data_IF_976238807130
#
_entry.id   IF_976238807130
#
_cell.length_a   1.000
_cell.length_b   1.000
_cell.length_c   1.000
_cell.angle_alpha   90.00
_cell.angle_beta   90.00
_cell.angle_gamma   90.00
#
_symmetry.space_group_name_H-M   'P 1'
#
loop_
_entity.id
_entity.type
_entity.pdbx_description
1 polymer ?
#
# COMPACT_ATOMS: atom_id res chain seq x y z
N UNK A 1 -20.62 -16.35 45.66
CA UNK A 1 -20.57 -15.19 46.17
C UNK A 1 -21.73 -14.11 45.70
N UNK A 2 -21.37 -13.67 43.92
CA UNK A 2 -22.21 -12.98 42.98
C UNK A 2 -23.75 -13.02 43.41
N UNK A 3 -24.33 -14.45 43.19
CA UNK A 3 -25.95 -14.85 43.23
C UNK A 3 -26.08 -14.47 44.63
N UNK A 4 -24.92 -15.27 45.55
CA UNK A 4 -25.71 -14.66 47.18
C UNK A 4 -26.22 -12.69 47.36
N UNK A 5 -25.15 -12.33 47.16
CA UNK A 5 -24.98 -10.86 47.05
C UNK A 5 -25.84 -10.43 46.18
N UNK A 6 -26.64 -11.50 44.70
CA UNK A 6 -27.96 -10.08 43.96
C UNK A 6 -28.86 -10.61 44.92
N UNK A 7 -28.71 -12.52 45.49
CA UNK A 7 -30.12 -12.68 46.78
C UNK A 7 -30.46 -11.82 47.24
N UNK A 8 -29.50 -10.90 48.36
CA UNK A 8 -29.48 -10.30 49.04
C UNK A 8 -29.85 -8.77 48.85
N UNK A 9 -29.74 -8.38 47.29
CA UNK A 9 -29.52 -6.83 47.04
C UNK A 9 -31.19 -6.91 46.76
N UNK A 10 -31.69 -8.03 46.22
CA UNK A 10 -33.51 -7.82 45.46
C UNK A 10 -34.34 -8.20 47.08
N UNK A 11 -33.67 -8.67 48.24
CA UNK A 11 -34.54 -7.75 49.21
C UNK A 11 -34.10 -6.64 50.19
N UNK A 12 -33.47 -5.91 49.13
CA UNK A 12 -33.54 -4.05 49.90
C UNK A 12 -34.42 -3.45 49.00
N UNK A 13 -34.95 -1.51 49.59
CA UNK A 13 -35.36 -1.32 48.83
C UNK A 13 -35.36 -0.83 47.67
N UNK A 14 -36.13 -0.43 46.25
CA UNK A 14 -35.26 0.16 45.38
C UNK A 14 -34.58 1.44 45.65
N UNK A 15 -33.33 1.41 45.21
CA UNK A 15 -32.09 2.75 45.22
C UNK A 15 -31.05 2.14 46.62
N UNK A 16 -31.27 1.14 46.99
CA UNK A 16 -30.27 0.65 47.87
C UNK A 16 -29.31 -0.49 47.45
N UNK A 17 -28.23 -0.60 47.22
CA UNK A 17 -27.46 -1.70 46.79
C UNK A 17 -26.35 -2.25 47.85
N UNK A 18 -25.65 -3.55 48.29
CA UNK A 18 -24.63 -3.88 48.44
C UNK A 18 -24.07 -3.99 47.82
N UNK A 19 -22.56 -2.86 47.73
CA UNK A 19 -20.98 -3.23 47.08
C UNK A 19 -20.71 -4.67 47.90
N UNK A 20 -20.14 -5.61 46.93
CA UNK A 20 -19.63 -6.48 47.32
C UNK A 20 -18.15 -6.30 47.76
N UNK A 21 -17.68 -5.46 48.56
CA UNK A 21 -16.49 -5.52 49.26
C UNK A 21 -17.33 -5.29 50.55
N UNK A 22 -18.01 -4.43 50.72
CA UNK A 22 -19.22 -4.64 52.26
C UNK A 22 -19.83 -5.75 52.38
N UNK A 23 -20.39 -6.34 51.74
CA UNK A 23 -21.45 -7.48 51.76
C UNK A 23 -20.27 -8.42 52.20
N UNK A 24 -19.44 -8.77 51.61
CA UNK A 24 -18.15 -9.61 52.04
C UNK A 24 -17.74 -9.47 53.05
N UNK A 25 -17.39 -8.27 53.94
CA UNK A 25 -17.01 -7.60 55.04
C UNK A 25 -17.81 -8.17 56.26
N UNK A 26 -19.22 -8.23 56.08
CA UNK A 26 -20.01 -8.14 56.62
C UNK A 26 -20.74 -9.57 56.56
N UNK A 27 -20.98 -10.30 55.73
CA UNK A 27 -20.86 -11.92 55.32
C UNK A 27 -20.48 -13.20 54.96
N UNK A 28 -19.00 -12.22 55.63
CA UNK A 28 -17.61 -13.12 55.07
C UNK A 28 -18.26 -14.39 56.09
N UNK A 29 -18.01 -14.39 57.48
CA UNK A 29 -18.00 -15.17 58.00
C UNK A 29 -18.90 -16.64 57.89
N UNK A 30 -19.81 -16.09 57.43
CA UNK A 30 -21.83 -16.83 57.72
C UNK A 30 -20.98 -18.01 55.79
N UNK A 31 -20.74 -16.75 54.78
CA UNK A 31 -20.90 -17.82 54.29
C UNK A 31 -19.44 -18.45 53.93
N UNK A 32 -18.25 -18.45 55.04
CA UNK A 32 -17.20 -19.11 54.91
C UNK A 32 -17.93 -20.94 55.73
N UNK A 33 -18.79 -20.40 56.88
CA UNK A 33 -19.21 -21.28 57.36
C UNK A 33 -19.89 -22.52 57.17
N UNK A 34 -21.21 -21.45 56.07
CA UNK A 34 -21.92 -22.11 54.89
C UNK A 34 -21.19 -23.55 53.70
N UNK A 35 -20.26 -22.82 53.76
CA UNK A 35 -19.37 -23.15 52.50
C UNK A 35 -18.75 -25.00 53.17
N UNK A 36 -18.44 -24.17 54.31
CA UNK A 36 -17.51 -25.85 55.26
C UNK A 36 -18.46 -26.52 55.51
N UNK A 37 -19.82 -26.26 56.12
CA UNK A 37 -20.98 -26.97 55.53
C UNK A 37 -21.62 -28.18 54.76
N UNK A 38 -20.77 -27.54 53.13
CA UNK A 38 -21.45 -28.47 52.33
C UNK A 38 -20.66 -29.60 52.12
N UNK A 39 -21.54 -30.38 51.15
CA UNK A 39 -20.97 -31.81 51.45
C UNK A 39 -19.73 -31.85 50.04
N UNK A 40 -19.39 -33.13 49.60
CA UNK A 40 -18.39 -32.99 49.05
C UNK A 40 -18.86 -32.61 47.17
N UNK A 41 -20.32 -33.81 46.77
CA UNK A 41 -21.18 -33.31 46.10
C UNK A 41 -21.55 -31.93 45.49
N UNK A 42 -21.93 -31.21 46.31
CA UNK A 42 -22.33 -29.74 45.87
C UNK A 42 -21.26 -28.49 46.20
N UNK A 43 -19.78 -28.55 46.97
CA UNK A 43 -18.48 -28.26 46.39
C UNK A 43 -18.12 -28.49 45.05
N UNK A 44 -18.04 -29.30 44.39
CA UNK A 44 -17.92 -29.84 43.44
C UNK A 44 -18.87 -29.58 42.35
N UNK A 45 -19.93 -29.51 42.82
CA UNK A 45 -21.48 -28.73 41.65
C UNK A 45 -20.48 -26.95 41.42
N UNK A 46 -20.37 -26.88 42.72
CA UNK A 46 -20.21 -24.86 42.24
C UNK A 46 -18.45 -24.74 41.44
N UNK A 47 -17.38 -26.03 42.02
CA UNK A 47 -16.39 -25.92 40.90
C UNK A 47 -16.53 -25.79 40.01
N UNK A 48 -17.41 -26.91 39.65
CA UNK A 48 -17.99 -26.94 38.09
C UNK A 48 -18.66 -25.15 37.12
N UNK A 49 -19.46 -25.19 38.12
CA UNK A 49 -20.10 -23.59 38.14
C UNK A 49 -19.50 -22.22 37.90
N UNK A 50 -18.16 -22.83 38.57
CA UNK A 50 -17.20 -21.41 38.60
C UNK A 50 -16.53 -21.51 37.08
N UNK A 51 -15.71 -23.13 37.35
CA UNK A 51 -14.98 -23.39 35.76
C UNK A 51 -15.57 -23.20 34.88
N UNK A 52 -17.24 -23.51 34.13
CA UNK A 52 -17.83 -23.20 33.07
C UNK A 52 -18.28 -21.47 33.21
N UNK A 53 -18.16 -20.90 34.14
CA UNK A 53 -18.31 -19.21 34.11
C UNK A 53 -16.96 -18.59 33.58
N UNK A 54 -15.61 -19.40 33.74
CA UNK A 54 -14.38 -18.85 33.81
C UNK A 54 -13.97 -19.10 32.40
N UNK A 55 -14.60 -20.25 31.71
CA UNK A 55 -14.45 -20.62 30.26
C UNK A 55 -15.48 -19.44 29.32
N UNK A 56 -16.45 -19.26 30.12
CA UNK A 56 -17.49 -18.63 28.93
C UNK A 56 -17.62 -17.01 29.28
N UNK A 57 -16.83 -16.46 30.29
CA UNK A 57 -16.78 -14.69 30.21
C UNK A 57 -15.57 -15.25 28.79
N UNK A 58 -16.04 -14.56 28.21
CA UNK A 58 -15.28 -13.89 27.28
C UNK A 58 -14.34 -13.01 28.01
N UNK A 59 -13.26 -12.85 28.03
CA UNK A 59 -12.53 -11.74 28.79
C UNK A 59 -12.33 -10.29 28.28
N UNK A 60 -13.86 -9.93 28.11
CA UNK A 60 -13.61 -7.87 27.80
C UNK A 60 -12.58 -7.43 28.87
N UNK A 61 -10.91 -7.43 28.76
CA UNK A 61 -10.38 -7.14 28.85
C UNK A 61 -10.29 -6.13 28.19
N UNK A 62 -10.63 -5.11 29.35
CA UNK A 62 -10.02 -3.81 29.59
C UNK A 62 -8.48 -3.65 29.56
N UNK A 63 -8.07 -3.80 28.71
CA UNK A 63 -6.44 -4.18 28.89
C UNK A 63 -6.23 -2.40 28.81
N UNK A 64 -5.22 -2.37 29.59
CA UNK A 64 -4.53 -1.17 29.75
C UNK A 64 -3.30 -1.57 28.15
N UNK A 65 -3.20 -0.59 27.38
CA UNK A 65 -2.60 -0.30 26.22
C UNK A 65 -1.33 -1.10 26.32
N UNK A 66 -0.45 -0.68 27.54
CA UNK A 66 0.54 -1.18 28.10
C UNK A 66 0.87 -2.81 28.34
N UNK A 67 -0.55 -2.83 28.83
CA UNK A 67 -0.54 -4.68 29.16
C UNK A 67 -0.74 -5.25 28.29
N UNK A 68 -1.26 -5.04 26.93
CA UNK A 68 -1.82 -5.84 25.55
C UNK A 68 -0.42 -5.82 24.90
N UNK A 69 0.50 -4.32 24.76
CA UNK A 69 1.74 -4.50 24.25
C UNK A 69 2.85 -5.65 24.93
N UNK A 70 2.76 -5.34 26.16
CA UNK A 70 3.39 -6.71 27.02
C UNK A 70 3.11 -7.97 26.60
N UNK A 71 2.03 -8.24 26.52
CA UNK A 71 1.30 -9.28 26.42
C UNK A 71 1.68 -10.34 24.65
N UNK A 72 1.22 -8.81 23.98
CA UNK A 72 1.86 -8.91 22.58
C UNK A 72 3.10 -9.42 21.81
N UNK A 73 4.51 -8.78 23.20
CA UNK A 73 5.75 -9.04 23.35
C UNK A 73 6.30 -10.36 23.39
N UNK A 74 5.22 -10.98 24.77
CA UNK A 74 5.91 -12.20 25.17
C UNK A 74 5.08 -13.42 24.29
N UNK A 75 4.52 -12.72 23.50
CA UNK A 75 3.53 -13.84 22.31
C UNK A 75 4.35 -14.32 21.04
N UNK A 76 5.03 -12.83 21.13
CA UNK A 76 6.01 -13.14 19.50
C UNK A 76 7.15 -13.63 19.67
N UNK A 77 7.72 -13.61 21.10
CA UNK A 77 9.27 -13.21 21.36
C UNK A 77 9.44 -15.15 21.67
N UNK A 78 8.00 -15.81 22.02
CA UNK A 78 7.55 -17.06 22.13
C UNK A 78 7.83 -17.85 20.55
N UNK A 79 7.27 -17.01 19.49
CA UNK A 79 6.57 -17.60 18.52
C UNK A 79 8.40 -17.35 17.63
N UNK A 80 9.20 -16.59 18.09
CA UNK A 80 10.22 -16.31 17.55
C UNK A 80 11.47 -17.55 17.92
N UNK A 81 11.52 -17.79 19.43
CA UNK A 81 11.74 -18.97 18.88
C UNK A 81 11.28 -20.58 19.02
N UNK A 82 10.18 -20.65 18.64
CA UNK A 82 9.86 -21.93 18.17
C UNK A 82 9.97 -21.77 16.17
N UNK A 83 10.00 -20.44 16.18
CA UNK A 83 10.63 -20.16 14.65
C UNK A 83 11.96 -20.60 14.13
N UNK A 84 12.63 -20.41 15.03
CA UNK A 84 13.88 -20.63 15.10
C UNK A 84 14.35 -21.89 15.35
N UNK A 85 13.26 -22.92 16.02
CA UNK A 85 14.05 -24.15 16.57
C UNK A 85 13.35 -24.99 15.12
N UNK A 86 12.29 -24.39 14.70
CA UNK A 86 11.58 -25.34 13.66
C UNK A 86 13.15 -25.01 12.28
N UNK A 87 13.45 -23.95 11.68
CA UNK A 87 14.62 -23.37 10.80
C UNK A 87 15.91 -24.11 11.01
N UNK A 88 16.45 -24.83 12.22
CA UNK A 88 17.50 -25.24 12.91
C UNK A 88 16.86 -26.57 12.78
N UNK A 89 16.22 -27.64 12.74
CA UNK A 89 15.92 -28.88 12.94
C UNK A 89 15.22 -29.42 11.52
N UNK A 90 14.63 -28.39 10.80
CA UNK A 90 13.84 -28.82 9.23
C UNK A 90 14.06 -28.25 8.13
N UNK A 91 15.21 -27.28 8.55
CA UNK A 91 15.96 -26.67 7.28
C UNK A 91 14.61 -25.42 6.71
N UNK A 92 13.29 -25.21 7.17
CA UNK A 92 12.67 -24.32 6.54
C UNK A 92 13.27 -22.75 6.45
N UNK A 93 12.86 -22.11 5.53
CA UNK A 93 13.54 -20.83 5.32
C UNK A 93 11.53 -19.92 5.39
N UNK A 94 11.93 -19.08 6.00
CA UNK A 94 10.28 -18.21 5.72
C UNK A 94 10.56 -16.53 6.43
N UNK A 95 9.12 -16.40 6.60
CA UNK A 95 9.28 -14.78 7.45
C UNK A 95 7.75 -14.36 7.42
N UNK A 96 7.62 -13.82 8.76
CA UNK A 96 6.38 -13.21 9.05
C UNK A 96 5.84 -11.89 9.60
N UNK A 97 5.38 -11.61 9.11
CA UNK A 97 4.78 -9.55 9.14
C UNK A 97 3.88 -9.88 10.13
N UNK A 98 3.69 -9.25 11.32
CA UNK A 98 2.19 -8.68 12.03
C UNK A 98 2.31 -7.08 12.26
N UNK A 99 0.93 -6.86 11.94
CA UNK A 99 1.17 -5.23 11.72
C UNK A 99 -0.54 -4.87 12.74
N UNK A 100 -0.41 -4.26 13.00
CA UNK A 100 -1.32 -3.94 14.12
C UNK A 100 -2.84 -3.36 13.29
N UNK A 101 -4.21 -3.78 13.47
CA UNK A 101 -4.97 -3.42 12.83
C UNK A 101 -6.21 -1.97 12.87
N UNK A 102 -5.14 -1.32 14.42
CA UNK A 102 -6.13 -0.09 15.04
C UNK A 102 -5.11 0.48 14.98
N UNK A 103 -5.15 2.28 14.54
CA UNK A 103 -4.51 3.26 15.08
C UNK A 103 -4.29 3.08 16.73
N UNK A 104 -5.11 3.01 17.51
CA UNK A 104 -5.29 2.92 18.73
C UNK A 104 -4.37 1.60 19.47
N UNK A 105 -3.53 1.34 18.74
CA UNK A 105 -2.91 0.03 19.15
C UNK A 105 -1.51 0.27 19.47
N UNK A 106 -0.58 0.42 20.14
CA UNK A 106 0.57 1.11 20.90
C UNK A 106 1.98 0.45 20.23
N UNK A 107 1.23 -1.05 20.22
CA UNK A 107 2.58 -2.31 19.82
C UNK A 107 3.19 -1.91 18.12
N UNK A 108 4.77 -2.15 18.39
CA UNK A 108 5.34 -1.90 17.33
C UNK A 108 5.21 -3.44 16.27
N UNK A 109 5.62 -3.04 15.03
CA UNK A 109 4.98 -4.37 13.95
C UNK A 109 6.16 -5.33 14.33
N UNK A 110 5.52 -6.25 14.32
CA UNK A 110 6.17 -7.83 14.51
C UNK A 110 7.15 -8.63 13.43
N UNK A 111 8.28 -8.62 13.26
CA UNK A 111 8.78 -9.21 11.97
C UNK A 111 9.63 -9.94 12.29
N UNK A 112 9.58 -11.01 11.83
CA UNK A 112 10.75 -11.98 11.50
C UNK A 112 11.29 -12.54 10.33
N UNK A 113 12.37 -13.36 9.99
CA UNK A 113 12.78 -13.61 8.87
C UNK A 113 13.83 -14.15 9.05
N UNK A 114 14.18 -15.38 8.30
CA UNK A 114 15.60 -16.15 8.06
C UNK A 114 16.16 -15.11 7.06
N UNK A 115 17.71 -15.27 6.61
CA UNK A 115 18.95 -14.77 6.15
C UNK A 115 18.28 -14.51 4.52
N UNK A 116 17.48 -15.89 4.32
CA UNK A 116 17.45 -16.09 2.85
C UNK A 116 16.37 -16.07 2.21
N UNK A 117 15.25 -15.38 3.47
CA UNK A 117 13.76 -14.77 3.23
C UNK A 117 13.92 -13.12 3.28
N UNK A 118 15.07 -12.42 3.98
CA UNK A 118 15.56 -11.53 3.91
C UNK A 118 16.18 -10.99 2.63
N UNK A 119 16.97 -11.48 1.74
CA UNK A 119 17.46 -11.68 0.64
C UNK A 119 16.40 -11.61 -0.60
N UNK A 120 15.30 -12.75 -0.37
CA UNK A 120 14.03 -12.51 -0.94
C UNK A 120 13.65 -11.27 -1.05
N UNK A 121 13.21 -10.79 0.17
CA UNK A 121 12.35 -9.50 0.34
C UNK A 121 12.75 -8.76 -0.23
N UNK A 122 14.08 -8.33 -0.24
CA UNK A 122 14.89 -7.19 -0.64
C UNK A 122 15.53 -7.24 -2.20
N UNK A 123 15.34 -8.15 -2.77
CA UNK A 123 15.36 -9.00 -3.91
C UNK A 123 14.81 -8.36 -4.86
N UNK A 124 12.93 -9.20 -4.45
CA UNK A 124 11.92 -9.00 -5.40
C UNK A 124 11.43 -7.44 -5.19
N UNK A 125 11.14 -7.02 -3.60
CA UNK A 125 10.12 -5.66 -3.40
C UNK A 125 11.05 -4.82 -3.68
N UNK A 126 12.28 -4.57 -3.70
CA UNK A 126 13.73 -3.63 -3.78
C UNK A 126 13.19 -3.29 -2.21
N UNK A 127 12.97 -3.29 -1.33
CA UNK A 127 12.36 -2.83 0.19
C UNK A 127 13.51 -3.50 1.11
N UNK A 128 14.17 -2.98 2.12
CA UNK A 128 14.10 -3.62 3.60
C UNK A 128 13.16 -4.18 4.27
N UNK A 129 13.04 -5.32 4.88
CA UNK A 129 11.86 -5.72 5.71
C UNK A 129 11.25 -4.66 6.80
N UNK A 130 12.04 -3.87 7.36
CA UNK A 130 11.64 -3.25 7.80
C UNK A 130 10.55 -1.84 7.31
N UNK A 131 10.80 -1.28 6.47
CA UNK A 131 10.54 -0.44 5.16
C UNK A 131 8.98 -1.65 4.50
N UNK A 132 9.30 -2.56 4.58
CA UNK A 132 7.98 -3.72 3.99
C UNK A 132 6.86 -3.52 5.08
N UNK A 133 7.40 -4.04 5.73
CA UNK A 133 6.31 -4.31 7.37
C UNK A 133 6.18 -2.77 7.47
N UNK A 134 6.35 -1.53 7.52
CA UNK A 134 5.57 -0.30 7.88
C UNK A 134 5.12 0.18 6.76
N UNK A 135 5.05 -0.31 5.31
CA UNK A 135 3.89 0.06 4.35
C UNK A 135 2.86 -0.97 4.35
N UNK A 136 3.43 -2.42 4.92
CA UNK A 136 2.08 -3.03 5.32
C UNK A 136 1.49 -2.97 6.15
N UNK A 137 1.90 -2.08 7.04
CA UNK A 137 1.20 -1.61 8.35
C UNK A 137 0.07 -0.21 7.75
N UNK A 138 1.27 0.64 7.41
CA UNK A 138 -0.23 1.92 6.62
C UNK A 138 -1.08 1.74 6.00
N UNK A 139 -0.73 0.36 4.85
CA UNK A 139 -1.55 -0.44 4.58
C UNK A 139 -2.88 -0.86 5.11
N UNK A 140 -2.91 -1.50 6.12
CA UNK A 140 -3.78 -2.14 7.06
C UNK A 140 -4.33 -1.17 7.84
N UNK A 141 -4.14 0.09 7.93
CA UNK A 141 -4.67 0.97 9.61
C UNK A 141 -5.04 1.63 8.51
N UNK A 142 -4.68 2.29 6.85
CA UNK A 142 -4.83 3.44 6.16
C UNK A 142 -6.59 3.10 5.72
N UNK A 143 -7.48 2.28 6.54
CA UNK A 143 -8.77 1.83 5.87
C UNK A 143 -8.97 1.80 4.00
N UNK A 144 -8.10 1.49 3.81
CA UNK A 144 -8.16 1.23 2.50
C UNK A 144 -9.22 0.43 1.96
N UNK A 145 -10.44 0.83 1.76
CA UNK A 145 -11.63 -0.07 1.56
C UNK A 145 -11.22 -0.94 0.04
N UNK A 146 -11.31 -1.77 0.15
CA UNK A 146 -10.61 -2.56 -0.75
C UNK A 146 -10.39 -3.12 -2.00
N UNK A 147 -11.35 -1.90 -2.75
CA UNK A 147 -11.49 -2.07 -3.89
C UNK A 147 -11.36 -0.76 -4.73
N UNK A 148 -11.81 0.61 -4.32
CA UNK A 148 -11.61 1.71 -4.65
C UNK A 148 -10.58 2.61 -4.73
N UNK A 149 -10.23 2.69 -3.87
CA UNK A 149 -8.95 3.33 -3.31
C UNK A 149 -7.01 3.28 -3.49
N UNK A 150 -6.90 2.53 -3.68
CA UNK A 150 -5.56 2.36 -4.09
C UNK A 150 -5.18 3.74 -5.42
N UNK A 151 -5.97 3.72 -5.98
CA UNK A 151 -6.05 4.61 -7.21
C UNK A 151 -5.84 6.01 -6.71
N UNK A 152 -6.50 6.19 -5.71
CA UNK A 152 -6.84 7.35 -5.49
C UNK A 152 -6.00 7.99 -4.14
N UNK A 153 -4.75 7.51 -3.79
CA UNK A 153 -3.55 7.42 -2.80
C UNK A 153 -2.61 7.61 -3.74
N UNK A 154 -2.07 7.31 -4.78
CA UNK A 154 -0.92 6.88 -5.89
C UNK A 154 -1.04 8.72 -6.40
N UNK A 155 0.11 9.23 -6.00
CA UNK A 155 0.96 10.50 -6.65
C UNK A 155 0.33 10.84 -7.88
N UNK A 156 -0.04 11.98 -8.53
CA UNK A 156 -0.53 12.28 -9.59
C UNK A 156 0.40 11.86 -10.87
N UNK A 157 1.89 11.64 -10.61
CA UNK A 157 2.72 11.03 -11.60
C UNK A 157 2.80 9.54 -11.80
N UNK A 158 2.48 8.89 -10.34
CA UNK A 158 2.18 7.14 -10.58
C UNK A 158 1.11 7.04 -11.50
N UNK A 159 -0.18 7.85 -11.44
CA UNK A 159 -1.14 7.65 -12.08
C UNK A 159 -1.14 7.52 -13.63
N UNK A 160 -0.62 9.18 -13.90
CA UNK A 160 0.08 9.07 -15.11
C UNK A 160 0.55 7.98 -15.97
N UNK A 161 1.70 8.00 -15.46
CA UNK A 161 2.58 6.84 -15.40
C UNK A 161 1.86 5.45 -15.45
N UNK A 162 1.09 4.90 -14.86
CA UNK A 162 0.52 3.68 -14.98
C UNK A 162 -0.95 3.61 -16.21
N UNK A 163 -1.10 4.69 -16.42
CA UNK A 163 -2.14 5.24 -17.70
C UNK A 163 -1.61 4.51 -18.87
N UNK A 164 -0.52 5.42 -19.17
CA UNK A 164 0.82 5.67 -19.74
C UNK A 164 0.65 4.10 -20.50
N UNK A 165 1.18 3.31 -19.33
CA UNK A 165 1.68 1.86 -19.73
C UNK A 165 0.77 1.05 -19.63
N UNK A 166 -1.11 0.87 -19.39
CA UNK A 166 -1.78 -0.03 -19.46
C UNK A 166 -2.26 0.23 -21.01
N UNK A 167 -2.55 1.76 -21.67
CA UNK A 167 -2.38 2.32 -22.81
C UNK A 167 -1.52 1.43 -23.71
N UNK A 168 -0.41 1.80 -23.78
CA UNK A 168 0.90 1.30 -24.47
C UNK A 168 0.69 -0.79 -24.51
N UNK A 169 0.67 -0.82 -23.58
CA UNK A 169 0.51 -2.34 -23.35
C UNK A 169 -0.39 -3.22 -23.91
N UNK A 170 -1.85 -2.52 -23.58
CA UNK A 170 -3.31 -2.53 -24.60
C UNK A 170 -3.04 -2.63 -26.41
N UNK A 171 -2.39 -1.55 -26.48
CA UNK A 171 -2.27 -1.11 -27.95
C UNK A 171 -0.82 -2.67 -28.67
N UNK A 172 -0.29 -2.66 -27.89
CA UNK A 172 1.01 -3.85 -28.44
C UNK A 172 0.39 -4.96 -28.13
N UNK A 173 -0.78 -5.21 -27.16
CA UNK A 173 -1.59 -6.40 -27.23
C UNK A 173 -2.40 -7.14 -28.25
N UNK A 174 -2.67 -5.83 -28.84
CA UNK A 174 -3.90 -5.71 -30.29
C UNK A 174 -3.36 -5.77 -31.66
N UNK A 175 -1.99 -5.02 -31.25
CA UNK A 175 -1.19 -4.94 -32.64
C UNK A 175 -0.70 -6.54 -32.77
N UNK A 176 -0.31 -7.44 -32.02
CA UNK A 176 -0.19 -8.69 -31.79
C UNK A 176 -0.65 -9.54 -32.62
N UNK A 177 -2.02 -9.26 -31.58
CA UNK A 177 -3.11 -10.52 -31.56
C UNK A 177 -3.73 -10.41 -33.47
N UNK A 178 -3.87 -9.14 -33.79
CA UNK A 178 -4.03 -9.17 -35.20
C UNK A 178 -2.62 -9.09 -36.35
N UNK A 179 -1.91 -9.21 -36.10
CA UNK A 179 -0.48 -9.65 -36.88
C UNK A 179 -0.35 -8.14 -37.76
N UNK A 180 -1.10 -6.88 -37.32
CA UNK A 180 -0.55 -5.68 -37.86
C UNK A 180 0.32 -5.14 -37.96
N UNK A 181 1.30 -5.23 -37.26
CA UNK A 181 3.09 -4.76 -37.68
C UNK A 181 3.93 -5.60 -36.91
N UNK A 182 5.00 -5.63 -37.81
CA UNK A 182 6.23 -6.34 -36.73
C UNK A 182 7.19 -5.52 -35.34
N UNK A 183 6.92 -4.49 -36.22
CA UNK A 183 7.25 -3.33 -35.35
C UNK A 183 6.87 -2.65 -34.48
N UNK A 184 7.31 -2.28 -33.15
CA UNK A 184 7.29 -1.85 -31.65
C UNK A 184 6.51 -0.94 -32.36
N UNK A 185 5.14 -0.26 -32.12
CA UNK A 185 4.46 1.04 -32.23
C UNK A 185 4.36 1.34 -30.47
N UNK A 186 4.77 2.91 -31.33
CA UNK A 186 4.83 3.63 -29.73
C UNK A 186 3.41 4.44 -30.15
N UNK A 187 2.34 4.85 -29.13
CA UNK A 187 1.44 5.67 -28.71
C UNK A 187 1.68 6.80 -28.89
N UNK A 188 0.72 7.57 -30.19
CA UNK A 188 1.13 8.91 -30.50
C UNK A 188 -0.21 9.50 -30.20
N UNK A 189 -0.67 10.31 -29.17
CA UNK A 189 -1.41 10.70 -28.61
C UNK A 189 -1.62 12.31 -29.48
N UNK A 190 -0.52 12.64 -30.08
CA UNK A 190 -0.60 14.41 -30.61
C UNK A 190 -1.08 13.95 -32.55
N UNK A 191 -1.32 12.83 -32.49
CA UNK A 191 -1.69 12.76 -34.49
C UNK A 191 -2.47 11.03 -34.14
N UNK A 192 -3.02 10.74 -33.18
CA UNK A 192 -4.01 9.82 -32.90
C UNK A 192 -4.95 9.31 -34.03
N UNK A 193 -5.69 10.55 -34.39
CA UNK A 193 -6.12 9.93 -35.59
C UNK A 193 -5.95 9.72 -36.37
N UNK A 194 -4.57 10.05 -37.08
CA UNK A 194 -3.75 9.63 -38.54
C UNK A 194 -2.99 8.27 -37.81
N UNK A 195 -1.78 8.36 -37.05
CA UNK A 195 -1.07 7.10 -36.54
C UNK A 195 -1.44 5.84 -36.24
N UNK A 196 -2.49 6.17 -35.23
CA UNK A 196 -3.17 5.04 -34.78
C UNK A 196 -4.51 4.51 -35.61
N UNK A 197 -5.37 5.49 -35.92
CA UNK A 197 -6.94 4.54 -36.11
C UNK A 197 -6.62 4.66 -37.71
N UNK A 198 -6.52 5.66 -38.31
CA UNK A 198 -6.20 5.29 -39.86
C UNK A 198 -5.42 4.46 -40.58
N UNK A 199 -4.20 4.91 -39.81
CA UNK A 199 -2.88 4.08 -40.14
C UNK A 199 -3.09 2.41 -39.87
N UNK A 200 -3.50 1.97 -38.83
CA UNK A 200 -3.51 0.67 -38.17
C UNK A 200 -5.29 0.12 -37.59
N UNK A 201 -5.99 0.77 -37.91
CA UNK A 201 -7.73 0.54 -38.34
C UNK A 201 -7.90 0.05 -36.87
N UNK A 202 -7.35 0.81 -35.36
CA UNK A 202 -7.47 0.28 -34.18
C UNK A 202 -7.47 1.65 -33.65
N UNK A 203 -8.76 1.50 -32.67
CA UNK A 203 -9.51 2.61 -31.66
C UNK A 203 -9.62 2.60 -30.41
N UNK A 204 -9.39 3.13 -29.73
CA UNK A 204 -10.18 2.95 -28.44
C UNK A 204 -11.23 3.29 -27.63
N UNK A 205 -11.57 2.33 -27.54
CA UNK A 205 -13.23 2.94 -26.97
C UNK A 205 -13.60 3.00 -25.69
N UNK A 206 -14.55 3.33 -25.42
CA UNK A 206 -14.74 3.45 -23.53
C UNK A 206 -14.27 4.96 -23.13
N UNK A 207 -12.62 5.33 -23.46
CA UNK A 207 -12.86 6.42 -22.88
C UNK A 207 -13.16 7.76 -22.20
N UNK A 208 -13.02 7.76 -21.00
CA UNK A 208 -13.84 8.60 -20.09
C UNK A 208 -13.39 10.37 -20.59
N UNK A 209 -12.57 10.37 -20.66
CA UNK A 209 -11.72 11.64 -20.64
C UNK A 209 -11.99 12.70 -21.71
N UNK A 210 -13.28 12.45 -22.57
CA UNK A 210 -13.45 13.29 -23.48
C UNK A 210 -13.12 12.59 -24.91
N UNK A 211 -12.34 13.50 -25.50
CA UNK A 211 -11.24 13.18 -26.81
C UNK A 211 -9.84 12.93 -26.09
N UNK A 212 -8.97 11.99 -26.95
CA UNK A 212 -8.15 11.09 -26.83
C UNK A 212 -6.91 12.06 -26.24
N UNK A 213 -6.01 12.04 -24.96
CA UNK A 213 -5.53 12.94 -25.12
C UNK A 213 -4.29 11.89 -24.46
N UNK A 214 -2.88 12.71 -24.27
CA UNK A 214 -1.93 11.82 -23.45
C UNK A 214 -2.35 11.89 -21.88
N UNK A 215 -2.23 10.94 -21.07
CA UNK A 215 -2.47 10.93 -19.80
C UNK A 215 -2.17 12.71 -19.18
N UNK A 216 -0.61 13.27 -19.43
CA UNK A 216 0.02 14.16 -18.46
C UNK A 216 -1.04 14.85 -18.70
N UNK A 217 -1.66 15.08 -19.82
CA UNK A 217 -2.39 16.26 -20.22
C UNK A 217 -3.53 16.26 -19.69
N UNK A 218 -4.35 15.58 -18.83
CA UNK A 218 -5.02 15.41 -17.81
C UNK A 218 -5.19 16.25 -16.08
N UNK A 219 -5.67 17.07 -16.64
CA UNK A 219 -5.49 18.07 -15.58
C UNK A 219 -5.83 17.12 -14.26
N UNK A 220 -7.07 16.96 -13.86
CA UNK A 220 -7.98 16.56 -13.09
C UNK A 220 -7.47 15.64 -12.23
N UNK A 221 -7.24 14.87 -11.46
CA UNK A 221 -6.53 13.83 -10.75
C UNK A 221 -8.17 12.59 -11.10
N UNK A 222 -9.19 13.31 -10.60
CA UNK A 222 -10.73 12.27 -10.35
C UNK A 222 -10.62 11.87 -12.08
N UNK A 223 -10.13 12.57 -13.08
CA UNK A 223 -10.59 11.85 -14.64
C UNK A 223 -9.25 11.17 -14.58
N UNK A 224 -8.05 11.31 -14.29
CA UNK A 224 -7.33 10.12 -14.23
C UNK A 224 -7.56 8.98 -13.44
N UNK A 225 -7.90 8.65 -12.21
CA UNK A 225 -8.62 7.38 -11.54
C UNK A 225 -10.03 6.63 -12.83
N UNK A 226 -10.14 8.17 -12.62
CA UNK A 226 -12.08 7.24 -13.41
C UNK A 226 -11.53 6.44 -14.96
N UNK A 227 -10.22 7.18 -15.81
CA UNK A 227 -9.52 6.15 -16.54
C UNK A 227 -8.69 5.01 -16.55
N UNK A 228 -8.09 5.33 -15.53
CA UNK A 228 -6.95 4.17 -15.16
C UNK A 228 -8.39 2.79 -14.91
N UNK A 229 -8.90 3.28 -13.88
CA UNK A 229 -10.19 2.23 -13.48
C UNK A 229 -11.29 1.77 -14.88
N UNK A 230 -11.41 2.73 -15.38
CA UNK A 230 -11.76 2.16 -16.88
C UNK A 230 -10.70 1.01 -17.81
N UNK A 231 -9.61 1.48 -17.81
CA UNK A 231 -8.29 0.77 -18.45
C UNK A 231 -8.21 -1.10 -17.65
N UNK A 232 -8.36 -0.79 -16.23
CA UNK A 232 -8.31 -1.95 -15.44
C UNK A 232 -9.40 -2.84 -15.15
N UNK A 233 -10.68 -1.97 -15.39
CA UNK A 233 -11.77 -3.10 -15.13
C UNK A 233 -12.12 -3.74 -17.22
N UNK A 234 -11.09 -3.19 -17.91
CA UNK A 234 -11.90 -3.07 -19.54
C UNK A 234 -13.11 -2.66 -19.97
N UNK A 235 -13.08 -1.20 -19.24
CA UNK A 235 -14.20 -0.35 -19.84
C UNK A 235 -13.95 0.78 -20.74
N UNK A 236 -12.39 0.74 -20.71
CA UNK A 236 -11.70 1.34 -21.85
C UNK A 236 -10.33 0.35 -22.37
N UNK A 237 -10.77 -0.14 -23.73
CA UNK A 237 -10.14 -1.29 -24.34
C UNK A 237 -10.08 -0.38 -26.13
N UNK A 238 -8.80 -1.41 -26.40
CA UNK A 238 -8.49 -1.03 -27.80
C UNK A 238 -9.44 -1.89 -28.85
N UNK A 239 -9.94 -1.57 -29.89
CA UNK A 239 -11.23 -2.75 -30.30
C UNK A 239 -10.03 -2.41 -32.28
N UNK A 240 -10.59 -3.53 -32.97
CA UNK A 240 -10.17 -3.54 -34.23
C UNK A 240 -11.33 -2.82 -34.65
N UNK A 241 -11.29 -2.07 -35.87
CA UNK A 241 -11.90 -1.05 -36.96
C UNK A 241 -12.43 -2.25 -37.97
N UNK A 242 -13.33 -2.48 -38.37
CA UNK A 242 -13.60 -2.88 -40.33
C UNK A 242 -13.06 -1.96 -41.27
N UNK A 243 -12.58 -1.86 -42.29
CA UNK A 243 -12.32 -1.13 -43.22
C UNK A 243 -13.21 -0.32 -43.56
N UNK A 244 -14.02 -0.71 -43.80
CA UNK A 244 -15.91 0.86 -43.97
C UNK A 244 -15.77 1.33 -42.70
N UNK A 245 -15.41 0.83 -41.44
CA UNK A 245 -15.83 1.87 -40.20
C UNK A 245 -14.08 2.77 -40.44
N UNK A 246 -13.21 2.46 -41.14
CA UNK A 246 -12.00 3.31 -41.05
C UNK A 246 -12.15 4.23 -42.30
N UNK A 247 -12.79 4.12 -43.49
CA UNK A 247 -12.98 4.67 -44.67
C UNK A 247 -13.78 5.60 -44.10
N UNK A 248 -14.60 5.50 -43.20
CA UNK A 248 -16.14 6.29 -43.35
C UNK A 248 -14.96 7.39 -42.17
N UNK A 249 -14.50 6.90 -41.04
CA UNK A 249 -13.68 8.00 -40.55
C UNK A 249 -12.70 8.67 -41.03
N UNK A 250 -11.86 8.47 -41.94
CA UNK A 250 -11.04 9.07 -42.90
C UNK A 250 -11.92 9.92 -43.56
N UNK A 251 -13.09 9.49 -43.74
CA UNK A 251 -14.12 10.67 -44.70
C UNK A 251 -14.49 12.14 -43.64
N UNK A 252 -14.85 11.20 -42.68
CA UNK A 252 -15.80 12.16 -41.86
C UNK A 252 -14.56 13.35 -41.19
N UNK A 253 -13.04 12.76 -40.89
CA UNK A 253 -11.84 13.57 -40.86
C UNK A 253 -11.28 14.27 -42.16
N UNK A 254 -12.28 14.07 -42.66
CA UNK A 254 -11.62 14.89 -44.24
C UNK A 254 -12.58 16.18 -44.33
N UNK A 255 -14.15 15.61 -43.83
CA UNK A 255 -14.64 16.80 -43.94
C UNK A 255 -14.35 18.01 -42.90
N UNK A 256 -14.36 17.47 -41.87
CA UNK A 256 -13.85 18.33 -40.39
C UNK A 256 -12.24 19.21 -40.77
N UNK A 257 -11.55 18.47 -41.18
CA UNK A 257 -10.49 19.62 -41.92
C UNK A 257 -11.19 20.35 -42.59
N UNK A 258 -11.94 20.42 -44.09
CA UNK A 258 -12.50 21.02 -44.61
C UNK A 258 -13.34 22.87 -43.86
N UNK A 259 -13.99 22.15 -42.70
CA UNK A 259 -14.40 22.74 -41.86
C UNK A 259 -13.63 23.72 -40.85
N UNK A 260 -12.06 23.57 -41.41
CA UNK A 260 -11.37 23.81 -40.70
C UNK A 260 -10.81 23.44 -38.98
N UNK A 261 -11.36 22.38 -38.60
CA UNK A 261 -11.22 22.16 -37.48
C UNK A 261 -9.35 21.30 -37.90
N UNK A 262 -8.45 21.74 -36.69
CA UNK A 262 -7.04 20.76 -36.98
C UNK A 262 -7.14 19.85 -35.92
N UNK A 263 -7.18 18.84 -37.24
CA UNK A 263 -7.47 17.08 -36.83
C UNK A 263 -5.72 16.60 -37.03
N UNK A 264 -5.45 17.23 -37.87
CA UNK A 264 -4.05 16.55 -38.09
C UNK A 264 -2.52 17.78 -37.49
N UNK A 265 -1.85 17.23 -36.77
CA UNK A 265 -0.88 18.35 -36.49
C UNK A 265 0.48 18.73 -37.64
N UNK A 266 0.90 19.78 -38.13
CA UNK A 266 1.70 19.23 -39.45
C UNK A 266 2.90 18.86 -38.79
N UNK A 267 3.73 18.07 -39.64
CA UNK A 267 4.70 17.52 -39.40
C UNK A 267 5.95 19.28 -39.15
N UNK A 268 6.55 19.65 -38.34
CA UNK A 268 7.65 20.30 -38.15
C UNK A 268 8.44 19.83 -39.17
N UNK A 269 8.63 21.13 -39.90
CA UNK A 269 9.85 21.34 -41.31
C UNK A 269 11.14 21.15 -40.81
N UNK A 270 11.85 19.96 -40.67
CA UNK A 270 13.30 19.75 -40.31
C UNK A 270 13.88 20.74 -40.47
N UNK A 271 14.60 21.84 -39.63
CA UNK A 271 15.63 22.77 -40.46
C UNK A 271 16.68 22.11 -40.59
N UNK A 272 17.46 22.05 -41.29
CA UNK A 272 18.81 21.77 -42.07
C UNK A 272 19.87 21.95 -41.35
N UNK A 273 20.10 21.22 -40.43
CA UNK A 273 21.35 21.62 -39.45
C UNK A 273 22.33 22.23 -40.60
N UNK A 274 22.46 23.18 -40.75
CA UNK A 274 23.66 23.56 -41.31
C UNK A 274 25.05 23.79 -41.14
N UNK A 275 25.81 22.04 -41.49
CA UNK A 275 26.54 22.03 -41.23
C UNK A 275 27.55 22.84 -42.13
N UNK A 276 27.86 23.89 -41.70
CA UNK A 276 29.03 24.53 -42.04
C UNK A 276 28.79 26.08 -42.55
N UNK A 277 29.58 26.34 -41.16
CA UNK A 277 29.79 27.95 -40.82
C UNK A 277 31.03 27.90 -40.06
N UNK A 278 32.30 28.24 -40.86
CA UNK A 278 33.58 28.72 -40.17
C UNK A 278 33.32 29.08 -39.10
N UNK A 279 34.55 28.96 -38.13
CA UNK A 279 34.58 29.75 -36.75
C UNK A 279 35.48 30.86 -37.24
N UNK A 280 35.19 32.08 -37.63
CA UNK A 280 35.77 33.59 -37.53
C UNK A 280 36.23 33.75 -35.48
N UNK A 281 37.31 33.32 -35.70
CA UNK A 281 37.94 34.10 -34.52
C UNK A 281 38.06 35.42 -34.85
N UNK A 282 38.17 36.28 -33.61
CA UNK A 282 38.05 37.29 -33.16
C UNK A 282 37.42 38.29 -31.80
N UNK A 283 37.36 38.38 -30.35
CA UNK A 283 39.40 38.74 -30.47
C UNK A 283 38.99 38.96 -28.84
N UNK A 284 40.34 39.32 -27.76
CA UNK A 284 40.49 39.44 -26.26
C UNK A 284 39.51 40.58 -25.81
N UNK A 285 39.20 41.05 -24.71
CA UNK A 285 38.98 41.95 -23.95
C UNK A 285 39.05 41.80 -22.55
N UNK A 286 40.38 41.89 -22.03
CA UNK A 286 40.80 42.22 -21.01
C UNK A 286 39.85 43.08 -19.75
N UNK A 287 39.11 42.55 -18.64
CA UNK A 287 38.86 43.09 -17.53
C UNK A 287 39.28 43.09 -16.30
N UNK A 288 40.19 43.12 -15.26
CA UNK A 288 40.20 43.09 -14.12
C UNK A 288 39.28 43.52 -12.94
N UNK A 289 39.88 42.86 -12.10
CA UNK A 289 39.35 43.01 -10.57
C UNK A 289 37.94 42.79 -10.53
N UNK A 290 37.87 42.36 -9.27
CA UNK A 290 38.26 42.13 -7.67
C UNK A 290 38.28 41.12 -6.79
N UNK A 291 38.97 40.25 -6.32
CA UNK A 291 39.40 39.64 -4.84
C UNK A 291 37.77 39.73 -4.14
N UNK A 292 37.73 38.45 -3.64
CA UNK A 292 37.34 38.57 -1.94
C UNK A 292 37.50 36.72 -1.78
N UNK A 293 39.00 36.85 -1.22
CA UNK A 293 39.26 35.59 -0.28
C UNK A 293 38.36 35.18 1.08
N UNK A 294 37.74 34.23 1.33
CA UNK A 294 37.63 33.45 2.32
C UNK A 294 37.57 31.86 2.67
N UNK A 295 39.31 32.24 3.07
CA UNK A 295 39.54 30.49 3.84
C UNK A 295 38.84 30.11 4.77
N UNK A 296 38.77 28.89 4.84
CA UNK A 296 38.74 28.57 6.55
C UNK A 296 38.60 26.97 6.57
N UNK A 297 39.88 26.18 6.59
CA UNK A 297 40.20 25.27 6.93
C UNK A 297 39.66 24.82 8.59
N UNK A 298 39.15 23.68 9.04
CA UNK A 298 39.78 22.21 8.77
C UNK A 298 38.80 21.46 9.86
N UNK A 299 39.01 20.03 9.99
CA UNK A 299 39.38 18.81 10.78
C UNK A 299 38.88 17.83 10.35
N UNK A 300 39.81 16.99 10.88
CA UNK A 300 40.15 15.43 10.67
C UNK A 300 39.45 14.78 12.17
N UNK A 301 39.52 13.61 11.54
CA UNK A 301 39.77 12.85 13.05
C UNK A 301 39.59 11.20 12.12
N UNK A 302 40.91 10.71 12.10
CA UNK A 302 41.18 9.14 11.77
C UNK A 302 41.24 8.59 13.15
N UNK A 303 40.97 7.02 13.29
CA UNK A 303 41.24 6.12 14.35
C UNK A 303 40.44 4.66 14.33
N UNK A 304 41.08 3.73 13.70
CA UNK A 304 42.00 2.59 14.37
C UNK A 304 41.70 1.64 14.34
N UNK A 305 41.70 0.20 13.65
CA UNK A 305 42.24 -1.29 14.25
C UNK A 305 41.95 -1.34 15.90
N UNK A 306 41.82 -2.73 15.53
CA UNK A 306 41.10 -4.15 16.86
C UNK A 306 41.02 -5.30 16.11
N UNK A 307 42.41 -5.90 15.74
CA UNK A 307 42.41 -7.50 15.22
C UNK A 307 42.47 -8.04 16.58
N UNK A 308 41.62 -9.44 17.01
CA UNK A 308 42.12 -9.88 18.12
C UNK A 308 41.77 -12.09 17.91
N UNK A 309 42.50 -12.60 18.12
CA UNK A 309 42.80 -13.72 17.92
C UNK A 309 42.50 -14.14 19.18
N UNK A 310 42.18 -15.66 19.02
CA UNK A 310 41.88 -16.65 20.15
C UNK A 310 40.81 -16.85 21.13
N UNK A 311 39.87 -18.28 21.02
CA UNK A 311 39.28 -18.89 22.19
C UNK A 311 38.30 -20.17 21.43
#
# INVERSE_FOLDING_TARGET
>A
MSQKLNEANLALPVGQQWKLTVFIAEHGQELTTGYCCLSASEKEKLHRKVHNLRENCVKIVHSNPKALQKQVNVMFNNMEKEWENITSRTGVKGFYIAVHGDVEHFHESKIFYTPKAQSFIKEISHLDPKCFALKFESWVTGDFDTHADVTHCLPSTKLISLCCTNIQEGLNAIMKKYNLSKKKVKMNYDNYEQKVIEMHGIALEGWTCGKVRNPSKIGHRKDLVMLLDALVNECCLWIQLTKEQVENHIATNHERVKNGESIYKPHKAMKRKVTGGAKSVDIIGDTDSSEDEVVDEDDEAQGTEGAVVVG
#
